data_IF_597626334572
#
_entry.id   IF_597626334572
#
_cell.length_a   1.000
_cell.length_b   1.000
_cell.length_c   1.000
_cell.angle_alpha   90.00
_cell.angle_beta   90.00
_cell.angle_gamma   90.00
#
_symmetry.space_group_name_H-M   'P 1'
#
loop_
_entity.id
_entity.type
_entity.pdbx_description
1 polymer ?
#
# COMPACT_ATOMS: atom_id res chain seq x y z
N UNK A 1 12.71 11.34 22.36
CA UNK A 1 11.29 11.26 22.81
C UNK A 1 11.12 10.44 21.69
N UNK A 2 10.70 9.49 22.11
CA UNK A 2 10.06 8.37 21.51
C UNK A 2 9.01 8.20 22.77
N UNK A 3 7.62 8.71 22.70
CA UNK A 3 7.05 8.53 23.61
C UNK A 3 6.41 7.50 22.67
N UNK A 4 5.65 6.54 24.50
CA UNK A 4 5.11 4.95 23.87
C UNK A 4 4.35 5.24 23.35
N UNK A 5 4.02 4.94 22.29
CA UNK A 5 2.68 4.63 21.20
C UNK A 5 2.71 3.70 21.49
N UNK A 6 1.55 2.96 22.35
CA UNK A 6 1.66 1.56 22.89
C UNK A 6 0.12 1.39 21.40
N UNK A 7 1.15 0.53 20.16
CA UNK A 7 0.61 0.14 19.64
C UNK A 7 -0.16 -0.97 19.40
N UNK A 8 -1.24 -1.23 18.64
CA UNK A 8 -1.98 -2.89 18.72
C UNK A 8 -1.45 -3.67 18.51
N UNK A 9 0.02 -4.66 18.92
CA UNK A 9 0.76 -5.72 19.47
C UNK A 9 0.73 -6.32 18.06
N UNK A 10 -1.05 -6.91 17.89
CA UNK A 10 -1.67 -7.84 17.06
C UNK A 10 -2.08 -7.24 15.75
N UNK A 11 -2.45 -5.87 15.80
CA UNK A 11 -2.27 -5.20 14.25
C UNK A 11 -0.63 -5.30 13.94
N UNK A 12 0.46 -4.76 14.10
CA UNK A 12 1.57 -4.98 14.06
C UNK A 12 2.51 -5.99 13.70
N UNK A 13 1.72 -6.91 14.03
CA UNK A 13 2.37 -8.04 13.70
C UNK A 13 1.36 -8.66 12.88
N UNK A 14 0.73 -7.89 12.51
CA UNK A 14 -0.11 -8.69 10.86
C UNK A 14 0.11 -7.77 9.79
N UNK A 15 0.71 -6.80 10.49
CA UNK A 15 1.80 -6.01 8.79
C UNK A 15 3.11 -6.39 8.70
N UNK A 16 3.65 -6.65 9.61
CA UNK A 16 5.10 -7.51 9.91
C UNK A 16 5.12 -9.05 9.15
N UNK A 17 4.22 -9.67 9.55
CA UNK A 17 4.11 -10.62 9.07
C UNK A 17 3.01 -11.74 8.27
N UNK A 18 2.37 -11.14 7.04
CA UNK A 18 1.51 -11.27 5.89
C UNK A 18 1.19 -12.45 5.73
N UNK A 19 0.24 -13.42 5.91
CA UNK A 19 -0.03 -14.83 4.91
C UNK A 19 -0.75 -14.15 4.05
N UNK A 20 -0.73 -13.55 3.52
CA UNK A 20 -1.56 -12.79 2.25
C UNK A 20 -2.05 -11.10 2.08
N UNK A 21 -3.15 -11.04 2.23
CA UNK A 21 -3.69 -9.80 2.15
C UNK A 21 -4.04 -9.34 3.54
N UNK A 22 -3.75 -8.34 4.37
CA UNK A 22 -4.22 -7.91 5.20
C UNK A 22 -4.75 -6.77 5.34
N UNK A 23 -5.80 -6.71 6.18
CA UNK A 23 -6.55 -4.98 6.11
C UNK A 23 -6.81 -4.56 7.37
N UNK A 24 -6.44 -3.55 7.39
CA UNK A 24 -6.64 -3.10 8.88
C UNK A 24 -7.79 -1.79 8.93
N UNK A 25 -8.67 -2.36 9.67
CA UNK A 25 -9.83 -1.25 9.62
C UNK A 25 -10.03 -0.42 11.09
N UNK A 26 -10.79 0.38 11.41
CA UNK A 26 -11.06 0.51 12.76
C UNK A 26 -11.65 2.20 12.53
N UNK A 27 -12.50 2.80 13.72
CA UNK A 27 -12.96 4.30 13.51
C UNK A 27 -12.38 5.10 13.27
N UNK A 28 -12.89 6.49 13.12
CA UNK A 28 -11.99 7.77 12.26
C UNK A 28 -11.42 8.34 13.78
N UNK A 29 -9.56 8.43 13.93
CA UNK A 29 -9.09 8.87 14.61
C UNK A 29 -8.11 7.85 15.52
N UNK A 30 -8.51 6.36 15.42
CA UNK A 30 -7.83 5.13 16.05
C UNK A 30 -6.72 5.17 15.82
N UNK A 31 -5.81 5.82 15.34
CA UNK A 31 -4.36 5.84 14.76
C UNK A 31 -3.80 4.57 13.51
N UNK A 32 -4.60 4.52 12.75
CA UNK A 32 -4.60 3.84 11.82
C UNK A 32 -3.52 3.85 10.60
N UNK A 33 -3.57 5.51 10.47
CA UNK A 33 -2.33 5.65 9.69
C UNK A 33 -1.31 6.04 10.52
N UNK A 34 -0.90 6.38 11.82
CA UNK A 34 0.18 6.46 12.88
C UNK A 34 0.65 5.12 12.95
N UNK A 35 -0.17 4.15 12.53
CA UNK A 35 0.66 2.37 13.15
C UNK A 35 1.12 2.32 11.62
N UNK A 36 0.45 2.18 10.01
CA UNK A 36 0.89 1.96 9.30
C UNK A 36 2.12 2.66 9.10
N UNK A 37 2.27 3.98 9.09
CA UNK A 37 3.69 5.10 8.93
C UNK A 37 4.69 3.98 9.96
N UNK A 38 4.43 3.92 11.25
CA UNK A 38 5.13 3.60 12.05
C UNK A 38 6.02 2.46 11.20
N UNK A 39 4.73 1.41 10.92
CA UNK A 39 5.48 0.14 10.32
C UNK A 39 6.30 0.40 8.63
N UNK A 40 5.72 1.40 8.24
CA UNK A 40 6.56 1.64 7.34
C UNK A 40 8.38 2.41 7.38
N UNK A 41 8.18 2.87 8.39
CA UNK A 41 9.36 3.63 8.56
C UNK A 41 10.23 2.68 9.33
N UNK A 42 9.50 1.58 10.18
CA UNK A 42 10.60 0.38 10.92
C UNK A 42 10.91 -0.68 10.43
N UNK A 43 10.00 -1.55 9.68
CA UNK A 43 9.87 -2.78 9.96
C UNK A 43 9.54 -3.70 8.21
N UNK A 44 8.69 -2.10 7.40
CA UNK A 44 8.20 -2.37 6.39
C UNK A 44 9.75 -2.85 5.00
N UNK A 45 9.63 -3.76 4.11
CA UNK A 45 10.23 -4.02 3.21
C UNK A 45 11.09 -2.51 2.54
N UNK A 46 12.39 -2.31 2.18
CA UNK A 46 12.90 -1.43 1.68
C UNK A 46 11.94 -1.50 0.07
N UNK A 47 11.45 -1.98 -0.21
CA UNK A 47 10.86 -1.87 -1.45
C UNK A 47 9.29 -1.88 -1.47
N UNK A 48 8.40 -1.41 -0.15
CA UNK A 48 7.20 -1.53 -0.23
C UNK A 48 6.48 -0.15 -0.76
N UNK A 49 5.89 -0.28 -1.73
CA UNK A 49 5.12 0.70 -2.50
C UNK A 49 3.81 0.78 -2.07
N UNK A 50 3.33 2.16 -1.78
CA UNK A 50 2.23 3.06 -1.34
C UNK A 50 1.64 3.36 -2.57
N UNK A 51 0.05 2.81 -2.54
CA UNK A 51 -0.73 3.26 -3.15
C UNK A 51 -2.30 4.40 -2.63
N UNK A 52 -2.23 4.72 -3.47
CA UNK A 52 -3.95 5.47 -3.25
C UNK A 52 -4.94 5.37 -4.02
N UNK A 53 -5.84 5.88 -4.14
CA UNK A 53 -7.18 6.13 -4.54
C UNK A 53 -7.23 7.30 -5.37
N UNK A 54 -6.77 8.49 -5.04
CA UNK A 54 -6.41 9.76 -5.73
C UNK A 54 -5.26 10.32 -5.11
N UNK A 55 -5.12 11.43 -6.06
CA UNK A 55 -3.98 11.86 -6.48
C UNK A 55 -3.49 12.86 -4.90
N UNK A 56 -4.14 13.39 -3.77
CA UNK A 56 -4.20 14.29 -3.03
C UNK A 56 -3.67 12.85 -1.84
N UNK A 57 -4.63 11.89 -1.92
CA UNK A 57 -3.95 10.82 -0.95
C UNK A 57 -2.60 10.59 -1.35
N UNK A 58 -2.72 10.00 -2.19
CA UNK A 58 -1.21 9.70 -2.60
C UNK A 58 -0.05 10.38 -2.83
N UNK A 59 -0.13 11.85 -2.82
CA UNK A 59 0.46 12.64 -2.03
C UNK A 59 0.73 12.60 -0.89
N UNK A 60 0.11 12.71 0.11
CA UNK A 60 0.22 12.97 2.06
C UNK A 60 1.03 11.76 2.25
N UNK A 61 0.71 10.37 1.44
CA UNK A 61 1.57 9.28 1.59
C UNK A 61 2.62 8.45 1.09
N UNK A 62 3.42 9.65 0.50
CA UNK A 62 4.55 9.84 -0.56
C UNK A 62 4.68 8.55 -1.56
N UNK A 63 3.32 7.98 -2.29
CA UNK A 63 2.69 7.33 -2.92
C UNK A 63 2.68 7.74 -4.19
N UNK A 64 1.64 6.37 -4.88
CA UNK A 64 1.43 6.83 -6.37
C UNK A 64 -0.15 6.38 -6.13
N UNK A 65 -0.81 7.04 -7.57
CA UNK A 65 -2.10 6.21 -7.48
C UNK A 65 -1.97 5.03 -7.81
N UNK A 66 -3.43 4.57 -7.19
CA UNK A 66 -3.78 2.83 -7.69
C UNK A 66 -3.83 2.94 -10.02
N UNK A 67 -4.61 3.88 -10.18
CA UNK A 67 -4.62 3.39 -11.35
C UNK A 67 -3.39 3.71 -12.27
N UNK A 68 -2.30 4.78 -11.69
CA UNK A 68 -1.49 5.04 -12.61
C UNK A 68 -0.54 3.65 -12.03
N UNK A 69 -0.31 3.33 -11.01
CA UNK A 69 0.50 1.71 -11.20
C UNK A 69 0.09 0.74 -11.85
N UNK A 70 -1.19 0.89 -12.17
CA UNK A 70 -1.84 -0.37 -13.09
C UNK A 70 -2.10 -0.30 -14.26
N UNK A 71 -1.49 1.05 -14.83
CA UNK A 71 -1.44 2.00 -15.84
C UNK A 71 -3.04 2.14 -16.73
N UNK A 72 -4.02 1.91 -15.85
CA UNK A 72 -5.37 2.41 -16.01
C UNK A 72 -5.96 3.61 -16.04
N UNK A 73 -5.42 4.37 -17.10
CA UNK A 73 -5.93 5.89 -16.78
C UNK A 73 -7.45 5.70 -16.89
N UNK A 74 -7.94 6.94 -16.56
CA UNK A 74 -9.61 7.66 -16.84
C UNK A 74 -10.07 7.00 -18.42
N UNK A 75 -10.83 6.20 -18.44
CA UNK A 75 -11.45 6.17 -19.71
C UNK A 75 -11.03 4.68 -20.73
N UNK A 76 -9.96 4.02 -19.67
CA UNK A 76 -9.96 2.44 -20.00
C UNK A 76 -10.37 1.45 -19.82
N UNK A 77 -11.18 0.80 -20.61
CA UNK A 77 -11.87 -0.18 -21.07
C UNK A 77 -11.70 -1.43 -20.02
N UNK A 78 -12.32 -2.00 -19.44
CA UNK A 78 -11.96 -3.47 -18.99
C UNK A 78 -11.68 -4.29 -19.71
N UNK A 79 -11.53 -4.26 -21.12
CA UNK A 79 -10.56 -5.57 -21.74
C UNK A 79 -9.17 -4.69 -22.11
N UNK A 80 -9.02 -3.26 -22.43
CA UNK A 80 -7.73 -2.70 -22.56
C UNK A 80 -6.99 -2.97 -21.32
N UNK A 81 -7.71 -2.70 -20.11
CA UNK A 81 -7.02 -3.33 -19.04
C UNK A 81 -6.34 -4.62 -18.58
N UNK A 82 -7.19 -5.66 -18.84
CA UNK A 82 -6.83 -6.84 -18.97
C UNK A 82 -5.77 -7.31 -19.96
N UNK A 83 -5.56 -7.13 -21.15
CA UNK A 83 -4.50 -6.52 -22.54
C UNK A 83 -3.46 -6.16 -21.21
N UNK A 84 -3.58 -4.94 -21.38
CA UNK A 84 -2.31 -4.13 -20.55
C UNK A 84 -1.54 -4.74 -19.44
N UNK A 85 -2.77 -5.92 -18.31
CA UNK A 85 -2.28 -6.15 -17.50
C UNK A 85 -1.17 -7.95 -17.35
N UNK A 86 -1.71 -8.07 -18.85
CA UNK A 86 -1.12 -9.46 -19.32
C UNK A 86 -0.13 -8.43 -19.90
N UNK A 87 0.57 -7.63 -20.92
CA UNK A 87 1.52 -7.58 -21.09
C UNK A 87 2.58 -7.03 -20.35
N UNK A 88 2.14 -6.19 -18.78
CA UNK A 88 2.97 -5.84 -18.09
C UNK A 88 3.18 -6.84 -16.64
N UNK A 89 2.25 -8.12 -16.71
CA UNK A 89 2.87 -9.07 -15.91
C UNK A 89 4.30 -10.03 -15.94
N UNK A 90 4.53 -9.37 -17.12
CA UNK A 90 5.81 -9.74 -16.71
C UNK A 90 7.55 -8.68 -16.22
N UNK A 91 6.91 -7.57 -16.12
CA UNK A 91 7.50 -6.68 -15.79
C UNK A 91 8.22 -7.34 -14.36
N UNK A 92 9.44 -6.71 -14.39
CA UNK A 92 10.49 -7.79 -12.95
C UNK A 92 10.24 -6.76 -11.69
N UNK A 93 9.75 -4.99 -12.05
CA UNK A 93 9.02 -4.27 -11.06
C UNK A 93 8.05 -4.90 -10.57
N UNK A 94 6.86 -5.59 -10.65
CA UNK A 94 6.32 -6.36 -10.21
C UNK A 94 7.14 -7.63 -8.75
N UNK A 95 7.81 -8.26 -9.93
CA UNK A 95 8.45 -9.31 -8.61
C UNK A 95 9.60 -8.93 -7.84
N UNK A 96 9.85 -7.94 -7.77
CA UNK A 96 11.00 -7.10 -6.52
C UNK A 96 9.89 -5.99 -5.88
N UNK A 97 8.57 -6.19 -5.76
CA UNK A 97 7.80 -5.63 -4.41
C UNK A 97 7.94 -6.32 -3.51
N UNK A 98 8.36 -6.01 -2.29
CA UNK A 98 8.36 -6.96 -0.82
C UNK A 98 7.47 -6.41 -0.28
N UNK A 99 6.20 -5.62 -0.51
CA UNK A 99 4.82 -4.91 -0.09
C UNK A 99 4.57 -3.96 -1.04
N UNK A 100 2.82 -4.36 -0.85
CA UNK A 100 1.69 -3.14 -1.76
C UNK A 100 1.21 -2.82 -0.54
N UNK A 101 1.44 -1.96 -0.10
CA UNK A 101 0.27 -0.80 0.74
C UNK A 101 -0.51 0.15 0.19
N UNK A 102 -1.89 -0.53 0.52
CA UNK A 102 -3.00 1.05 -0.16
C UNK A 102 -3.36 1.47 1.19
N UNK A 103 -3.55 2.83 1.03
CA UNK A 103 -3.66 3.84 2.12
C UNK A 103 -5.05 4.82 1.51
#
# INVERSE_FOLDING_TARGET
MTEDLTFDAKALAMLSEPQGVSILTGKAGTGKSTLVNHWRSTIAPRNTLTLAPTGIAALNVNGTTIHRFIHAKPGVTPAEAARKGRENARDPLYRMLGAVCVQ
#
